data_IF_750131370793
#
_entry.id   IF_750131370793
#
_cell.length_a   1.000
_cell.length_b   1.000
_cell.length_c   1.000
_cell.angle_alpha   90.00
_cell.angle_beta   90.00
_cell.angle_gamma   90.00
#
_symmetry.space_group_name_H-M   'P 1'
#
loop_
_entity.id
_entity.type
_entity.pdbx_description
1 polymer ?
#
# COMPACT_ATOMS: atom_id res chain seq x y z
N UNK A 1 73.43 29.02 17.91
CA UNK A 1 72.46 30.92 17.59
C UNK A 1 71.01 31.07 17.49
N UNK A 2 70.42 31.47 18.48
CA UNK A 2 68.83 31.87 18.06
C UNK A 2 68.56 32.80 17.18
N UNK A 3 67.96 32.69 16.19
CA UNK A 3 66.86 33.39 15.41
C UNK A 3 65.83 33.89 15.70
N UNK A 4 65.64 34.80 15.64
CA UNK A 4 64.50 35.78 16.17
C UNK A 4 62.88 35.38 15.36
N UNK A 5 61.92 35.38 16.22
CA UNK A 5 60.32 35.46 16.00
C UNK A 5 60.06 37.20 15.61
N UNK A 6 59.15 37.02 14.61
CA UNK A 6 58.65 38.49 14.87
C UNK A 6 57.18 38.22 15.54
N UNK A 7 56.70 39.29 16.29
CA UNK A 7 55.68 39.80 16.85
C UNK A 7 54.71 40.42 16.11
N UNK A 8 53.47 39.52 15.75
CA UNK A 8 52.35 39.97 15.14
C UNK A 8 51.55 41.62 16.48
N UNK A 9 51.55 42.19 15.84
CA UNK A 9 50.51 43.27 16.71
C UNK A 9 49.08 43.26 15.92
N UNK A 10 48.29 42.73 16.83
CA UNK A 10 46.66 43.11 16.82
C UNK A 10 46.50 44.61 16.91
N UNK A 11 46.28 44.98 15.95
CA UNK A 11 44.99 46.56 15.70
C UNK A 11 44.15 46.52 16.40
N UNK A 12 43.69 46.35 17.84
CA UNK A 12 42.42 46.52 18.16
C UNK A 12 41.42 48.05 17.71
N UNK A 13 40.29 47.70 16.85
CA UNK A 13 39.71 48.98 16.55
C UNK A 13 38.29 48.67 17.46
N UNK A 14 37.40 49.77 18.12
CA UNK A 14 36.68 49.97 18.94
C UNK A 14 35.40 49.69 17.83
N UNK A 15 34.57 48.93 17.81
CA UNK A 15 33.24 49.11 17.22
C UNK A 15 32.36 49.51 18.55
N UNK A 16 31.94 50.68 18.04
CA UNK A 16 30.98 52.20 18.73
C UNK A 16 29.58 51.21 18.13
N UNK A 17 28.52 50.47 19.07
CA UNK A 17 27.21 50.10 19.00
C UNK A 17 26.56 51.44 19.34
N UNK A 18 26.10 51.73 18.56
CA UNK A 18 25.13 53.20 18.55
C UNK A 18 23.84 52.51 18.75
N UNK A 19 22.82 52.42 19.96
CA UNK A 19 21.81 51.89 19.62
C UNK A 19 20.58 52.91 18.98
N UNK A 20 20.36 52.67 17.84
CA UNK A 20 18.86 53.30 17.55
C UNK A 20 17.54 52.27 17.88
N UNK A 21 16.99 52.81 18.85
CA UNK A 21 15.78 52.65 19.15
C UNK A 21 14.55 52.95 18.27
N UNK A 22 14.04 51.96 17.17
CA UNK A 22 13.10 51.78 16.07
C UNK A 22 12.16 51.25 16.48
N UNK A 23 10.96 52.59 17.05
CA UNK A 23 10.12 52.09 17.82
C UNK A 23 8.82 51.75 16.35
N UNK A 24 8.60 50.31 16.42
CA UNK A 24 8.02 49.90 15.19
C UNK A 24 6.33 49.69 15.57
N UNK A 25 5.46 50.43 15.15
CA UNK A 25 4.20 50.18 14.97
C UNK A 25 3.20 49.48 14.71
N UNK A 26 3.04 48.75 15.78
CA UNK A 26 2.21 47.10 14.74
C UNK A 26 0.60 47.60 14.18
N UNK A 27 1.19 47.19 12.80
CA UNK A 27 0.07 47.07 12.21
C UNK A 27 -1.30 46.05 12.54
N UNK A 28 -2.15 47.22 13.01
CA UNK A 28 -3.89 46.62 13.07
C UNK A 28 -4.41 45.82 11.85
N UNK A 29 -4.19 44.42 11.89
CA UNK A 29 -4.67 43.71 11.26
C UNK A 29 -5.95 43.74 11.79
N UNK A 30 -7.42 43.75 11.00
CA UNK A 30 -8.63 43.92 11.11
C UNK A 30 -8.69 42.04 10.95
N UNK A 31 -9.25 41.31 12.22
CA UNK A 31 -9.73 40.15 12.23
C UNK A 31 -10.66 39.83 10.87
N UNK A 32 -10.46 39.48 10.23
CA UNK A 32 -11.28 38.88 8.67
C UNK A 32 -11.62 37.39 9.26
N UNK A 33 -12.95 37.45 9.66
CA UNK A 33 -13.99 36.49 9.99
C UNK A 33 -13.75 34.72 9.23
N UNK A 34 -13.20 33.99 9.76
CA UNK A 34 -12.38 32.79 9.64
C UNK A 34 -13.87 32.49 8.24
N UNK A 35 -13.16 32.08 6.92
CA UNK A 35 -14.48 31.60 5.56
C UNK A 35 -14.09 30.52 6.23
N UNK A 36 -15.59 29.99 6.12
CA UNK A 36 -16.49 28.20 6.21
C UNK A 36 -15.74 27.64 5.25
N UNK A 37 -14.80 26.66 5.92
CA UNK A 37 -14.03 26.13 4.77
C UNK A 37 -15.68 25.47 3.80
N UNK A 38 -14.82 25.88 2.66
CA UNK A 38 -15.63 25.11 1.12
C UNK A 38 -15.59 23.81 1.55
N UNK A 39 -16.50 22.76 1.32
CA UNK A 39 -16.26 21.85 1.24
C UNK A 39 -15.25 21.25 0.30
N UNK A 40 -14.60 20.36 0.63
CA UNK A 40 -13.34 19.69 0.03
C UNK A 40 -13.45 18.95 -0.90
N UNK A 41 -13.86 19.45 -2.35
CA UNK A 41 -14.34 19.00 -3.72
C UNK A 41 -13.84 17.24 -3.23
N UNK A 42 -14.48 16.47 -3.92
CA UNK A 42 -14.42 15.51 -4.06
C UNK A 42 -12.44 14.68 -4.62
N UNK A 43 -12.01 14.10 -3.98
CA UNK A 43 -11.18 13.98 -4.87
C UNK A 43 -10.98 13.08 -5.55
N UNK A 44 -11.41 13.12 -7.06
CA UNK A 44 -11.42 11.75 -7.77
C UNK A 44 -10.24 10.93 -7.42
N UNK A 45 -10.70 9.27 -6.91
CA UNK A 45 -9.48 8.82 -6.70
C UNK A 45 -9.56 7.63 -7.73
N UNK A 46 -9.84 8.77 -8.95
CA UNK A 46 -9.59 8.08 -9.94
C UNK A 46 -10.33 6.27 -10.18
N UNK A 47 -11.71 6.29 -10.25
CA UNK A 47 -12.11 5.28 -10.77
C UNK A 47 -11.91 4.95 -12.16
N UNK A 48 -10.64 4.24 -12.17
CA UNK A 48 -10.59 3.96 -13.77
C UNK A 48 -11.92 2.75 -13.86
N UNK A 49 -12.43 3.30 -14.89
CA UNK A 49 -13.53 2.52 -15.52
C UNK A 49 -12.81 1.94 -16.94
N UNK A 50 -12.38 0.33 -16.70
CA UNK A 50 -12.26 -0.80 -17.48
C UNK A 50 -12.85 -0.53 -18.29
N UNK A 51 -13.18 -0.85 -19.67
CA UNK A 51 -14.13 -1.55 -20.29
C UNK A 51 -13.60 -2.88 -20.03
N UNK A 52 -14.61 -3.67 -19.73
CA UNK A 52 -14.67 -5.10 -19.97
C UNK A 52 -14.71 -5.18 -21.60
N UNK A 53 -13.48 -5.94 -21.96
CA UNK A 53 -13.39 -6.30 -23.41
C UNK A 53 -14.48 -7.75 -23.68
N UNK A 54 -15.24 -7.50 -24.63
CA UNK A 54 -16.62 -8.08 -25.22
C UNK A 54 -16.13 -9.05 -25.99
N UNK A 55 -15.48 -10.25 -25.19
CA UNK A 55 -15.11 -11.54 -25.70
C UNK A 55 -16.35 -12.61 -26.45
N UNK A 56 -17.06 -11.88 -27.27
CA UNK A 56 -18.13 -12.89 -27.85
C UNK A 56 -18.00 -13.88 -28.95
N UNK A 57 -17.26 -14.53 -28.40
CA UNK A 57 -16.61 -15.82 -28.93
C UNK A 57 -17.64 -16.95 -29.17
N UNK A 58 -17.93 -17.11 -29.95
CA UNK A 58 -19.01 -18.07 -30.70
C UNK A 58 -18.89 -19.05 -30.37
N UNK A 59 -20.07 -20.20 -29.76
CA UNK A 59 -19.85 -21.43 -29.15
C UNK A 59 -20.04 -22.54 -30.84
N UNK A 60 -19.24 -23.28 -30.66
CA UNK A 60 -18.95 -24.52 -31.59
C UNK A 60 -18.74 -26.26 -30.95
N UNK A 61 -19.99 -26.99 -31.46
CA UNK A 61 -20.19 -27.74 -30.52
C UNK A 61 -19.49 -28.87 -30.83
N UNK A 62 -18.44 -29.54 -30.80
CA UNK A 62 -17.39 -30.35 -30.94
C UNK A 62 -18.18 -32.09 -30.72
N UNK A 63 -18.75 -33.13 -31.45
CA UNK A 63 -19.01 -34.05 -31.52
C UNK A 63 -18.20 -35.00 -30.69
N UNK A 64 -19.19 -35.97 -29.72
CA UNK A 64 -18.67 -36.71 -28.54
C UNK A 64 -18.57 -37.78 -29.43
N UNK A 65 -16.74 -38.14 -29.21
CA UNK A 65 -16.37 -39.43 -29.21
C UNK A 65 -17.16 -40.44 -28.17
N UNK A 66 -17.05 -42.03 -28.06
CA UNK A 66 -17.92 -43.04 -27.30
C UNK A 66 -16.91 -43.50 -26.36
N UNK A 67 -17.55 -43.33 -24.62
CA UNK A 67 -16.60 -43.37 -23.74
C UNK A 67 -15.86 -44.92 -23.38
N UNK A 68 -14.85 -44.55 -23.13
CA UNK A 68 -13.92 -45.79 -22.53
C UNK A 68 -14.50 -46.00 -21.15
N UNK A 69 -14.20 -47.15 -20.89
CA UNK A 69 -14.60 -47.78 -19.38
C UNK A 69 -13.79 -47.24 -18.33
N UNK A 70 -14.33 -46.55 -16.83
CA UNK A 70 -12.86 -45.88 -16.54
C UNK A 70 -12.32 -46.64 -15.52
N UNK A 71 -11.47 -46.78 -15.73
CA UNK A 71 -10.70 -47.64 -14.61
C UNK A 71 -11.18 -46.55 -13.19
N UNK A 72 -11.22 -47.38 -12.12
CA UNK A 72 -11.28 -46.92 -10.67
C UNK A 72 -10.04 -46.29 -10.91
N UNK A 73 -10.29 -44.68 -10.84
CA UNK A 73 -9.07 -43.46 -10.20
C UNK A 73 -8.55 -43.86 -8.84
N UNK A 74 -7.40 -43.93 -8.96
CA UNK A 74 -6.46 -43.77 -7.95
C UNK A 74 -7.25 -42.33 -6.89
N UNK A 75 -8.19 -42.68 -5.72
CA UNK A 75 -8.14 -41.14 -4.98
C UNK A 75 -7.37 -40.70 -5.08
N UNK A 76 -7.08 -39.11 -5.76
CA UNK A 76 -6.04 -37.97 -5.76
C UNK A 76 -6.64 -37.83 -4.61
N UNK A 77 -5.43 -37.92 -3.68
CA UNK A 77 -5.48 -36.80 -2.47
C UNK A 77 -6.00 -35.31 -2.81
N UNK A 78 -6.92 -34.71 -2.69
CA UNK A 78 -7.86 -33.83 -2.68
C UNK A 78 -6.46 -32.32 -2.96
N UNK A 79 -6.30 -32.04 -3.52
CA UNK A 79 -5.42 -30.96 -3.86
C UNK A 79 -5.53 -29.86 -2.58
N UNK A 80 -4.63 -29.44 -1.63
CA UNK A 80 -5.07 -28.34 -0.59
C UNK A 80 -5.50 -27.39 -1.49
N UNK A 81 -6.91 -26.91 -1.03
CA UNK A 81 -7.32 -25.95 -2.19
C UNK A 81 -6.41 -24.63 -1.42
N UNK A 82 -6.80 -24.43 -3.43
CA UNK A 82 -5.94 -22.89 -3.11
C UNK A 82 -6.29 -21.77 -2.55
N UNK A 83 -5.45 -22.26 -1.17
CA UNK A 83 -6.22 -20.84 0.39
C UNK A 83 -6.26 -19.09 -0.67
N UNK A 84 -5.26 -18.96 -1.39
CA UNK A 84 -5.12 -17.77 -1.79
C UNK A 84 -6.47 -17.39 -3.21
N UNK A 85 -6.74 -18.19 -3.74
CA UNK A 85 -7.59 -18.40 -4.63
C UNK A 85 -9.07 -18.30 -4.34
N UNK A 86 -8.97 -18.94 -2.92
CA UNK A 86 -10.19 -18.83 -2.03
C UNK A 86 -10.76 -17.41 -1.20
N UNK A 87 -9.36 -16.99 -1.01
CA UNK A 87 -9.69 -16.02 0.23
C UNK A 87 -10.15 -14.23 -1.27
N UNK A 88 -9.54 -14.63 -2.06
CA UNK A 88 -9.87 -13.38 -2.71
C UNK A 88 -11.49 -13.60 -3.73
N UNK A 89 -11.54 -14.65 -3.68
CA UNK A 89 -13.42 -15.23 -3.85
C UNK A 89 -14.30 -14.94 -2.97
N UNK A 90 -13.93 -14.89 -2.07
CA UNK A 90 -14.30 -14.26 -0.40
C UNK A 90 -14.43 -12.89 -0.59
N UNK A 91 -13.38 -12.46 -0.84
CA UNK A 91 -13.62 -10.67 -0.77
C UNK A 91 -14.09 -10.52 -1.86
N UNK A 92 -14.07 -11.13 -3.27
CA UNK A 92 -15.10 -10.66 -4.21
C UNK A 92 -16.32 -10.60 -3.80
N UNK A 93 -16.66 -11.90 -3.64
CA UNK A 93 -18.67 -12.36 -3.11
C UNK A 93 -18.81 -11.19 -1.61
N UNK A 94 -18.08 -10.25 -1.31
CA UNK A 94 -18.27 -9.35 -0.43
C UNK A 94 -18.27 -7.89 -0.52
N UNK A 95 -17.97 -7.66 -2.40
CA UNK A 95 -17.64 -6.43 -2.75
C UNK A 95 -19.14 -5.74 -2.70
N UNK A 96 -18.93 -4.32 -1.91
CA UNK A 96 -20.13 -3.60 -2.08
C UNK A 96 -20.68 -3.88 -0.30
N UNK A 97 -20.47 -4.81 0.32
CA UNK A 97 -20.92 -4.94 1.66
C UNK A 97 -19.94 -4.75 2.93
N UNK A 98 -20.72 -5.00 3.84
CA UNK A 98 -19.86 -4.85 4.90
C UNK A 98 -19.58 -5.96 5.79
N UNK A 99 -18.36 -6.18 6.16
CA UNK A 99 -17.89 -7.19 6.87
C UNK A 99 -17.87 -7.01 8.27
N UNK A 100 -18.23 -7.97 8.88
CA UNK A 100 -18.13 -7.46 10.81
C UNK A 100 -18.48 -5.98 11.20
N UNK A 101 -17.60 -5.45 11.80
CA UNK A 101 -17.78 -4.20 12.82
C UNK A 101 -17.59 -2.89 11.60
N UNK A 102 -16.92 -3.45 10.25
CA UNK A 102 -16.56 -2.46 9.07
C UNK A 102 -15.48 -2.21 9.36
N UNK A 103 -14.60 -2.57 10.44
CA UNK A 103 -13.11 -2.03 10.55
C UNK A 103 -12.43 -3.10 9.00
N UNK A 104 -10.93 -2.29 8.70
CA UNK A 104 -10.62 -2.79 7.77
C UNK A 104 -8.91 -4.47 7.98
N UNK A 105 -9.50 -4.60 9.09
CA UNK A 105 -8.62 -6.11 9.32
C UNK A 105 -9.73 -6.92 9.64
N UNK A 106 -11.25 -6.90 9.83
CA UNK A 106 -12.33 -7.51 9.63
C UNK A 106 -12.15 -8.86 8.20
N UNK A 107 -12.04 -7.66 7.36
CA UNK A 107 -12.00 -8.45 6.19
C UNK A 107 -11.21 -9.83 5.80
N UNK A 108 -9.98 -10.01 6.49
CA UNK A 108 -8.79 -11.10 7.21
C UNK A 108 -9.32 -11.59 7.73
N UNK A 109 -9.99 -11.38 9.11
CA UNK A 109 -10.54 -12.36 10.12
C UNK A 109 -11.59 -13.21 10.09
N UNK A 110 -12.12 -12.60 9.17
CA UNK A 110 -13.76 -13.35 8.65
C UNK A 110 -13.14 -14.05 7.80
N UNK A 111 -12.73 -13.64 6.58
CA UNK A 111 -12.16 -14.62 5.44
C UNK A 111 -11.05 -15.39 5.74
N UNK A 112 -10.63 -15.29 6.43
CA UNK A 112 -8.83 -16.71 6.69
C UNK A 112 -10.06 -18.13 7.48
N UNK A 113 -10.69 -18.19 8.66
CA UNK A 113 -11.40 -19.20 8.91
C UNK A 113 -12.24 -19.24 8.05
N UNK A 114 -13.35 -18.71 7.27
CA UNK A 114 -13.99 -19.17 6.21
C UNK A 114 -13.21 -20.21 5.27
N UNK A 115 -12.06 -19.86 4.60
CA UNK A 115 -11.32 -20.34 3.76
C UNK A 115 -10.40 -21.80 4.04
N UNK A 116 -10.66 -22.05 5.96
CA UNK A 116 -9.98 -22.93 6.35
C UNK A 116 -8.41 -22.76 6.44
N UNK A 117 -8.48 -21.46 6.47
CA UNK A 117 -6.47 -20.77 7.01
C UNK A 117 -6.24 -20.31 8.15
N UNK A 118 -5.24 -20.52 8.51
CA UNK A 118 -5.13 -20.00 9.95
C UNK A 118 -5.44 -18.88 10.37
N UNK A 119 -6.12 -18.23 11.62
CA UNK A 119 -5.80 -16.71 11.77
C UNK A 119 -4.71 -16.58 12.98
N UNK A 120 -3.66 -15.86 12.83
CA UNK A 120 -2.63 -15.41 14.30
C UNK A 120 -2.63 -14.48 13.97
N UNK A 121 -2.94 -13.97 15.70
CA UNK A 121 -3.00 -12.77 16.44
C UNK A 121 -1.74 -11.88 16.79
N UNK A 122 -0.71 -12.75 16.33
CA UNK A 122 0.91 -12.55 16.43
C UNK A 122 1.15 -11.21 15.76
N UNK A 123 0.28 -10.62 15.18
CA UNK A 123 0.78 -9.78 14.16
C UNK A 123 0.74 -9.80 12.45
N UNK A 124 0.69 -11.59 12.22
CA UNK A 124 1.04 -12.08 11.52
C UNK A 124 -0.28 -12.81 10.60
N UNK A 125 -0.95 -12.37 9.23
CA UNK A 125 -1.99 -12.78 9.20
C UNK A 125 -1.73 -14.26 8.30
N UNK A 126 -0.41 -15.09 7.90
CA UNK A 126 0.34 -15.85 7.60
C UNK A 126 1.61 -16.03 7.55
N UNK A 127 2.25 -16.89 6.23
CA UNK A 127 3.63 -17.17 5.93
C UNK A 127 4.05 -15.79 5.38
N UNK A 128 5.36 -15.29 6.16
CA UNK A 128 5.57 -13.36 5.69
C UNK A 128 6.39 -14.14 4.34
N UNK A 129 5.92 -13.50 3.09
CA UNK A 129 6.60 -13.35 1.96
C UNK A 129 7.54 -12.26 1.57
N UNK A 130 7.17 -10.85 1.96
CA UNK A 130 8.38 -9.64 1.74
C UNK A 130 7.97 -8.55 2.28
N UNK A 131 8.39 -7.38 2.79
CA UNK A 131 8.03 -5.86 3.19
C UNK A 131 8.49 -4.77 2.14
N UNK A 132 7.95 -4.12 1.84
CA UNK A 132 7.99 -2.62 1.30
C UNK A 132 8.72 -1.73 1.99
N UNK A 133 9.49 -1.35 2.28
CA UNK A 133 10.31 -0.29 3.55
C UNK A 133 10.53 1.17 2.52
N UNK A 134 9.81 2.06 2.88
CA UNK A 134 10.15 3.45 2.35
C UNK A 134 10.38 4.12 3.41
N UNK A 135 11.39 4.89 3.17
CA UNK A 135 11.99 5.97 3.98
C UNK A 135 12.48 7.04 3.57
N UNK A 136 11.81 8.66 3.46
CA UNK A 136 12.10 9.69 2.71
C UNK A 136 12.28 9.32 1.21
N UNK A 137 11.08 8.86 0.55
CA UNK A 137 10.97 8.68 -1.09
C UNK A 137 11.81 7.15 -1.66
N UNK A 138 12.79 6.48 -0.54
CA UNK A 138 13.29 5.37 -0.78
C UNK A 138 12.53 4.33 -0.50
N UNK A 139 12.46 3.34 -1.41
CA UNK A 139 12.07 1.99 -0.92
C UNK A 139 13.03 1.35 -1.01
N UNK A 140 12.60 0.05 -0.17
CA UNK A 140 13.46 -1.62 -0.19
C UNK A 140 12.71 -2.62 -0.33
N UNK A 141 12.71 -3.18 -0.62
CA UNK A 141 12.23 -4.79 -0.32
C UNK A 141 13.07 -5.87 0.50
N UNK A 142 12.14 -6.64 1.34
CA UNK A 142 13.36 -7.15 1.54
C UNK A 142 12.23 -8.72 1.81
N UNK A 143 12.90 -9.84 1.04
CA UNK A 143 11.95 -10.99 1.04
C UNK A 143 12.07 -11.92 2.39
N UNK A 144 11.07 -12.42 2.24
CA UNK A 144 10.94 -13.62 3.45
C UNK A 144 11.08 -15.38 2.82
N UNK A 145 11.48 -16.19 3.46
CA UNK A 145 12.40 -16.12 4.58
C UNK A 145 14.07 -15.81 4.25
N UNK A 146 14.89 -15.20 4.80
CA UNK A 146 16.50 -14.48 4.36
C UNK A 146 16.63 -13.17 3.82
N UNK A 147 16.91 -12.47 4.26
CA UNK A 147 18.00 -11.68 3.11
C UNK A 147 17.41 -10.09 3.19
N UNK A 148 17.65 -8.88 3.94
CA UNK A 148 17.28 -7.69 3.09
C UNK A 148 18.20 -7.59 1.84
N UNK A 149 17.78 -7.78 0.79
CA UNK A 149 18.10 -7.80 -0.57
C UNK A 149 17.22 -5.95 -1.14
N UNK A 150 18.76 -5.36 -1.78
CA UNK A 150 17.79 -4.03 -2.18
C UNK A 150 17.85 -5.11 -3.91
N UNK A 151 16.49 -5.20 -4.21
CA UNK A 151 15.99 -5.78 -5.00
C UNK A 151 14.46 -5.08 -5.30
N UNK A 152 14.46 -5.12 -6.82
CA UNK A 152 13.21 -4.87 -8.13
C UNK A 152 12.24 -5.30 -7.10
N UNK A 153 10.93 -4.76 -7.43
CA UNK A 153 10.08 -4.99 -6.46
C UNK A 153 9.08 -6.51 -7.57
N UNK A 154 9.29 -6.73 -8.28
CA UNK A 154 9.51 -7.70 -9.24
C UNK A 154 9.70 -9.28 -8.40
N UNK A 155 10.91 -9.60 -7.51
CA UNK A 155 11.41 -10.51 -6.53
C UNK A 155 10.76 -10.73 -5.76
N UNK A 156 9.21 -10.24 -5.85
CA UNK A 156 8.77 -10.42 -4.31
C UNK A 156 7.74 -11.82 -4.40
N UNK A 157 7.55 -12.04 -5.52
CA UNK A 157 6.70 -13.20 -5.95
C UNK A 157 5.21 -12.99 -5.41
N UNK A 158 4.92 -11.85 -5.18
CA UNK A 158 3.57 -11.67 -4.82
C UNK A 158 2.30 -12.14 -5.47
N UNK A 159 1.42 -12.59 -4.91
CA UNK A 159 0.32 -13.03 -5.67
C UNK A 159 -1.06 -12.70 -5.19
N UNK A 160 -2.16 -13.07 -6.08
CA UNK A 160 -3.78 -12.68 -5.80
C UNK A 160 -4.03 -13.51 -4.41
N UNK A 161 -4.69 -13.13 -3.65
CA UNK A 161 -4.85 -13.63 -1.95
C UNK A 161 -3.66 -13.66 -1.10
N UNK A 162 -2.46 -12.76 -1.16
CA UNK A 162 -1.51 -12.37 -0.66
C UNK A 162 -2.24 -11.12 0.55
N UNK A 163 -1.58 -11.00 1.52
CA UNK A 163 -2.51 -9.77 2.49
C UNK A 163 -1.29 -9.16 3.03
N UNK A 164 -1.69 -7.68 2.95
CA UNK A 164 -0.65 -6.81 2.84
C UNK A 164 -1.01 -5.99 4.56
N UNK A 165 -0.35 -5.64 5.36
CA UNK A 165 -0.17 -5.06 6.27
C UNK A 165 0.21 -4.05 6.03
N UNK A 166 -0.38 -2.37 6.29
CA UNK A 166 0.38 -1.31 6.19
C UNK A 166 0.49 -1.44 8.08
N UNK A 167 1.73 0.29 7.88
CA UNK A 167 2.40 0.79 8.89
C UNK A 167 3.16 1.56 8.69
N UNK A 168 1.97 2.85 9.27
CA UNK A 168 2.84 3.96 8.30
C UNK A 168 2.80 4.43 7.16
N UNK A 169 2.00 3.76 6.54
CA UNK A 169 2.40 3.79 4.90
C UNK A 169 1.76 5.46 4.13
N UNK A 170 3.04 5.34 3.48
CA UNK A 170 2.13 7.15 2.35
C UNK A 170 2.29 6.63 1.59
N UNK A 171 1.91 6.79 0.42
CA UNK A 171 1.54 6.65 -1.20
C UNK A 171 1.61 8.16 -1.49
N UNK A 172 2.61 8.99 -2.39
CA UNK A 172 2.45 10.13 -3.12
C UNK A 172 2.70 9.61 -4.34
N UNK A 173 1.96 10.42 -5.26
CA UNK A 173 2.12 10.93 -6.65
C UNK A 173 2.23 12.10 -7.44
N UNK A 174 2.73 12.17 -8.28
CA UNK A 174 3.33 13.94 -8.83
C UNK A 174 3.77 13.32 -10.11
N UNK A 175 2.37 14.09 -10.90
CA UNK A 175 2.46 14.37 -12.03
C UNK A 175 2.45 15.73 -12.65
N UNK A 176 2.22 15.96 -14.03
CA UNK A 176 2.10 17.54 -14.82
C UNK A 176 3.86 18.24 -14.20
N UNK A 177 4.48 17.50 -14.33
CA UNK A 177 5.93 18.35 -13.65
C UNK A 177 5.96 18.70 -12.03
N UNK A 178 4.86 18.50 -11.23
CA UNK A 178 4.84 18.51 -9.36
C UNK A 178 3.78 19.35 -9.99
N UNK A 179 2.81 19.70 -10.65
CA UNK A 179 1.75 20.38 -10.46
C UNK A 179 0.36 20.21 -10.16
N UNK A 180 0.36 18.49 -10.10
CA UNK A 180 -0.91 18.06 -9.65
C UNK A 180 -0.12 16.68 -8.84
N UNK A 181 -0.84 16.45 -7.72
CA UNK A 181 -0.80 15.65 -6.48
C UNK A 181 -1.57 14.76 -6.16
N UNK A 182 -1.19 13.29 -5.82
CA UNK A 182 -2.09 12.28 -5.10
C UNK A 182 -1.33 12.04 -3.70
N UNK A 183 -2.03 12.27 -2.34
CA UNK A 183 -1.61 11.97 -1.55
C UNK A 183 -2.23 10.71 -0.88
N UNK A 184 -2.23 9.75 -0.14
CA UNK A 184 -3.05 8.90 0.67
C UNK A 184 -1.71 8.14 2.13
N UNK A 185 -2.70 8.26 2.87
CA UNK A 185 -1.80 8.22 4.24
C UNK A 185 -2.88 7.01 5.31
N UNK A 186 -1.88 5.61 5.79
CA UNK A 186 -2.56 4.59 5.95
C UNK A 186 -1.30 4.43 7.24
N UNK A 187 -2.19 5.28 8.52
CA UNK A 187 -1.43 4.74 10.09
C UNK A 187 -1.45 3.43 10.14
N UNK A 188 -2.34 2.76 9.98
CA UNK A 188 -2.66 1.17 10.10
C UNK A 188 -4.14 0.50 9.26
N UNK A 189 -3.57 -0.50 8.33
CA UNK A 189 -3.98 -0.68 7.14
C UNK A 189 -4.30 -2.15 7.03
N UNK A 190 -5.37 -3.35 6.34
CA UNK A 190 -4.82 -3.96 5.88
C UNK A 190 -6.09 -4.70 4.59
N UNK A 191 -4.71 -5.03 3.68
CA UNK A 191 -5.79 -5.40 2.40
C UNK A 191 -5.38 -6.54 1.76
N UNK A 192 -6.16 -7.29 0.86
CA UNK A 192 -5.84 -8.51 0.26
C UNK A 192 -5.67 -8.21 -1.16
N UNK A 193 -4.38 -8.49 -1.96
CA UNK A 193 -4.19 -8.54 -3.47
C UNK A 193 -5.37 -9.40 -4.21
N UNK A 194 -5.86 -8.79 -4.96
CA UNK A 194 -7.08 -9.41 -6.14
C UNK A 194 -6.01 -9.92 -7.22
N UNK A 195 -5.09 -8.88 -7.43
CA UNK A 195 -4.32 -9.05 -8.86
C UNK A 195 -2.84 -8.43 -8.77
N UNK A 196 -1.75 -9.07 -9.28
CA UNK A 196 -0.41 -8.54 -9.43
C UNK A 196 -0.20 -7.97 -10.89
N UNK A 197 0.03 -6.90 -11.15
CA UNK A 197 0.14 -6.57 -12.85
C UNK A 197 1.76 -6.76 -13.38
N UNK A 198 1.88 -7.18 -14.28
CA UNK A 198 2.96 -7.88 -15.26
C UNK A 198 4.22 -7.05 -14.63
N UNK A 199 4.29 -6.45 -14.63
CA UNK A 199 5.83 -5.61 -14.17
C UNK A 199 5.71 -5.78 -12.44
N UNK A 200 4.79 -6.07 -11.58
CA UNK A 200 5.16 -5.97 -10.36
C UNK A 200 4.76 -5.07 -9.42
N UNK A 201 4.51 -3.60 -9.89
CA UNK A 201 4.77 -2.09 -9.11
C UNK A 201 3.23 -1.72 -9.34
N UNK A 202 1.93 -2.52 -9.80
CA UNK A 202 0.76 -2.10 -9.72
C UNK A 202 -0.13 -3.51 -9.16
N UNK A 203 -0.61 -2.99 -7.49
CA UNK A 203 -1.79 -4.16 -7.22
C UNK A 203 -3.00 -3.24 -7.47
N UNK A 204 -3.93 -4.32 -7.61
CA UNK A 204 -5.19 -4.50 -7.38
C UNK A 204 -4.98 -5.30 -6.27
N UNK A 205 -6.12 -4.40 -4.95
CA UNK A 205 -6.36 -4.68 -3.65
C UNK A 205 -7.98 -4.80 -3.44
N UNK A 206 -8.09 -5.70 -2.49
CA UNK A 206 -9.49 -5.49 -1.72
C UNK A 206 -9.56 -5.12 -0.64
N UNK A 207 -10.40 -4.40 0.06
CA UNK A 207 -9.95 -3.95 1.27
C UNK A 207 -11.46 -3.04 1.82
N UNK A 208 -11.74 -2.82 2.99
CA UNK A 208 -12.44 -1.91 3.86
C UNK A 208 -12.27 -1.33 4.49
N UNK A 209 -13.45 0.29 4.61
CA UNK A 209 -12.73 0.99 5.44
C UNK A 209 -11.74 2.00 5.11
N UNK A 210 -11.70 2.13 4.01
CA UNK A 210 -10.50 3.25 3.32
C UNK A 210 -11.55 4.84 3.37
N UNK A 211 -11.58 5.64 3.53
CA UNK A 211 -11.75 6.70 3.40
C UNK A 211 -13.50 7.11 4.41
N UNK A 212 -13.25 6.04 5.84
CA UNK A 212 -14.73 6.19 6.41
C UNK A 212 -15.55 4.85 5.31
N UNK A 213 -15.22 4.31 4.04
CA UNK A 213 -16.15 3.33 3.71
C UNK A 213 -15.68 2.20 3.72
N UNK A 214 -16.98 2.19 5.05
CA UNK A 214 -17.26 0.63 5.73
C UNK A 214 -17.25 -0.61 5.04
N UNK A 215 -17.15 -0.45 3.63
CA UNK A 215 -17.62 -1.69 2.48
C UNK A 215 -16.55 -1.90 2.00
N UNK A 216 -16.45 -3.31 1.71
CA UNK A 216 -15.15 -4.11 0.54
C UNK A 216 -15.13 -3.21 -0.38
N UNK A 217 -14.25 -2.52 -1.00
CA UNK A 217 -13.92 -2.13 -2.06
C UNK A 217 -12.99 -2.25 -2.68
N UNK A 218 -12.79 -2.25 -4.05
CA UNK A 218 -11.19 -2.18 -4.93
C UNK A 218 -10.59 -1.01 -4.67
N UNK A 219 -9.39 -1.13 -4.37
CA UNK A 219 -8.12 -0.06 -4.70
C UNK A 219 -7.34 -0.49 -5.34
N UNK A 220 -6.39 0.32 -6.40
CA UNK A 220 -5.12 0.37 -6.83
C UNK A 220 -4.03 1.27 -6.04
N UNK A 221 -3.14 0.35 -5.96
CA UNK A 221 -2.07 0.48 -4.87
C UNK A 221 -0.63 0.40 -6.55
N UNK A 222 0.12 2.12 -6.65
CA UNK A 222 1.43 1.64 -7.15
C UNK A 222 2.42 1.83 -6.36
N UNK A 223 2.95 0.77 -5.89
CA UNK A 223 3.70 0.32 -5.17
C UNK A 223 5.83 1.12 -5.30
N UNK A 224 5.47 1.90 -6.63
CA UNK A 224 6.61 2.73 -6.75
C UNK A 224 6.48 4.38 -6.23
N UNK A 225 4.91 4.51 -5.97
CA UNK A 225 4.72 5.55 -5.56
C UNK A 225 4.70 5.54 -3.90
N UNK A 226 5.36 4.59 -2.92
CA UNK A 226 5.29 4.43 -1.58
C UNK A 226 6.68 5.40 -1.00
N UNK A 227 6.59 6.71 -0.23
CA UNK A 227 7.52 7.19 -0.02
C UNK A 227 7.65 6.90 1.55
N UNK A 228 6.93 6.49 2.25
CA UNK A 228 7.08 6.43 3.80
C UNK A 228 6.48 4.64 4.26
N UNK A 229 7.24 4.26 5.39
CA UNK A 229 6.47 2.95 6.39
C UNK A 229 6.88 1.84 5.55
N UNK A 230 6.04 0.93 6.32
CA UNK A 230 6.07 -0.17 5.50
C UNK A 230 4.53 -1.04 5.20
N UNK A 231 4.33 -2.05 4.40
CA UNK A 231 3.69 -2.89 3.54
C UNK A 231 4.32 -4.32 3.77
N UNK A 232 3.98 -4.83 4.84
CA UNK A 232 4.08 -6.27 5.17
C UNK A 232 3.22 -7.73 4.72
N UNK A 233 4.17 -7.98 3.62
CA UNK A 233 3.37 -8.83 2.87
C UNK A 233 3.13 -10.60 3.76
N UNK A 234 1.87 -10.88 3.53
CA UNK A 234 1.91 -12.62 3.97
C UNK A 234 1.32 -13.25 3.54
N UNK A 235 0.86 -14.46 3.54
CA UNK A 235 0.56 -15.54 2.41
C UNK A 235 -0.35 -16.49 3.49
N UNK A 236 -1.79 -16.76 2.82
CA UNK A 236 -2.67 -17.50 3.57
C UNK A 236 -1.91 -18.56 4.03
N UNK A 237 -1.85 -18.95 5.54
CA UNK A 237 -1.50 -20.37 5.55
C UNK A 237 -2.49 -21.74 6.02
N UNK A 238 -2.53 -23.02 5.86
CA UNK A 238 -3.37 -24.06 6.03
C UNK A 238 -3.23 -24.13 7.76
N UNK A 239 -4.66 -24.06 8.16
CA UNK A 239 -5.22 -25.12 9.35
C UNK A 239 -4.25 -26.18 9.63
#
# INVERSE_FOLDING_TARGET
MPTSNPKIRFLLLPLCLGLVSLAMAAPKFAAKKPAKPAASAPVDLGNGIFILGDDSGEAQPLASKPASTPTPARVSRAASPNLNAALVRFCRSNLGRKIGNGQCSELVVWGLPTIGARLDFNNQWGTPVCNYIATNGRQYLQLAPAGKTRGNPRKANLKAGDIIQYENVKFERRWNGGNSYSFQDYPHHTSVIEQVSRDGNTLKVLEQNVNNTQFVVETVLYLPDQTQGVLRVSRPLAR
#
